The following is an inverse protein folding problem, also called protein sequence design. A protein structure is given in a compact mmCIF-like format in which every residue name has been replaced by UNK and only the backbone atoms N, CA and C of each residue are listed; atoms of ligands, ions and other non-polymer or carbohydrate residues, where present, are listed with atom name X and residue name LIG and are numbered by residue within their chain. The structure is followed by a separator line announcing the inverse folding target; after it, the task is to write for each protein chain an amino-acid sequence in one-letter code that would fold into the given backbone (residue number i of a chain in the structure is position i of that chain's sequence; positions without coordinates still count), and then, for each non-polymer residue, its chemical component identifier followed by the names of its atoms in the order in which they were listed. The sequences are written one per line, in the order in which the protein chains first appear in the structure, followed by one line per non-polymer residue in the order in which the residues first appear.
data_IF_644665982681
#
_entry.id   IF_644665982681
#
_cell.length_a   1.000
_cell.length_b   1.000
_cell.length_c   1.000
_cell.angle_alpha   90.00
_cell.angle_beta   90.00
_cell.angle_gamma   90.00
#
_symmetry.space_group_name_H-M   'P 1'
#
loop_
_entity.id
_entity.type
_entity.pdbx_description
1 polymer ?
#
# COMPACT_ATOMS: atom_id res chain seq x y z
N UNK A 1 -16.41 21.21 15.84
CA UNK A 1 -15.45 20.25 16.70
C UNK A 1 -16.91 19.30 16.38
N UNK A 2 -16.96 18.36 15.37
CA UNK A 2 -17.92 17.30 15.03
C UNK A 2 -17.65 15.93 14.95
N UNK A 3 -17.31 14.40 15.56
CA UNK A 3 -16.96 14.10 15.09
C UNK A 3 -18.40 13.48 14.35
N UNK A 4 -18.18 13.50 12.41
CA UNK A 4 -18.50 12.90 11.71
C UNK A 4 -19.20 11.40 12.40
N UNK A 5 -20.18 11.30 12.82
CA UNK A 5 -20.72 9.73 13.49
C UNK A 5 -20.50 8.76 12.31
N UNK A 6 -20.91 9.00 10.79
CA UNK A 6 -20.54 7.99 9.84
C UNK A 6 -19.43 7.30 10.11
N UNK A 7 -17.97 7.98 10.36
CA UNK A 7 -17.17 7.28 10.57
C UNK A 7 -16.96 6.72 11.64
N UNK A 8 -17.59 6.29 12.61
CA UNK A 8 -17.48 6.04 13.86
C UNK A 8 -18.54 4.38 13.88
N UNK A 9 -19.72 4.53 13.19
CA UNK A 9 -20.63 3.39 12.71
C UNK A 9 -19.47 2.43 11.30
N UNK A 10 -19.55 3.49 10.33
CA UNK A 10 -18.58 2.60 9.39
C UNK A 10 -17.11 3.43 9.19
N UNK A 11 -16.43 2.81 10.05
CA UNK A 11 -14.70 3.09 9.54
C UNK A 11 -14.08 3.08 8.60
N UNK A 12 -14.73 2.18 7.69
CA UNK A 12 -13.92 1.75 6.50
C UNK A 12 -14.53 3.11 5.12
N UNK A 13 -15.42 3.42 5.60
CA UNK A 13 -16.09 5.10 4.68
C UNK A 13 -14.54 6.03 4.98
N UNK A 14 -13.65 5.86 6.80
CA UNK A 14 -13.23 7.12 6.56
C UNK A 14 -11.93 7.15 5.48
N UNK A 15 -12.10 7.92 4.64
CA UNK A 15 -11.13 8.27 3.65
C UNK A 15 -9.94 8.47 4.54
N UNK A 16 -9.82 9.27 5.61
CA UNK A 16 -8.95 9.96 6.31
C UNK A 16 -8.29 9.02 7.38
N UNK A 17 -8.48 7.82 8.01
CA UNK A 17 -7.80 6.89 8.22
C UNK A 17 -7.83 5.56 7.37
N UNK A 18 -5.98 5.52 6.99
CA UNK A 18 -5.21 4.69 6.39
C UNK A 18 -5.52 3.28 7.05
N UNK A 19 -6.24 2.88 8.63
CA UNK A 19 -6.01 1.65 8.63
C UNK A 19 -7.31 1.45 8.43
N UNK A 20 -7.84 1.45 8.15
CA UNK A 20 -9.34 0.87 7.37
C UNK A 20 -9.67 0.98 5.80
N UNK A 21 -8.78 1.58 5.10
CA UNK A 21 -8.60 1.33 3.47
C UNK A 21 -8.25 0.12 3.09
N UNK A 22 -9.30 -0.84 2.58
CA UNK A 22 -8.97 -1.72 1.95
C UNK A 22 -8.45 -1.52 0.45
N UNK A 23 -6.93 -1.93 0.44
CA UNK A 23 -6.57 -1.86 -0.44
C UNK A 23 -6.35 -3.03 -1.60
N UNK A 24 -6.46 -3.20 -2.78
CA UNK A 24 -6.09 -4.01 -3.51
C UNK A 24 -4.38 -3.68 -3.96
N UNK A 25 -3.98 -4.92 -4.61
CA UNK A 25 -2.40 -5.00 -4.84
C UNK A 25 -2.58 -5.26 -6.52
N UNK A 26 -1.90 -4.53 -7.27
CA UNK A 26 -1.30 -5.07 -8.69
C UNK A 26 0.20 -4.49 -8.96
N UNK A 27 1.10 -5.03 -9.76
CA UNK A 27 2.38 -4.80 -10.61
C UNK A 27 1.75 -3.92 -11.65
N UNK A 28 2.68 -2.73 -12.34
CA UNK A 28 2.49 -2.00 -12.89
C UNK A 28 3.70 -2.46 -13.79
N UNK A 29 3.97 -2.79 -14.44
CA UNK A 29 5.12 -3.12 -15.41
C UNK A 29 4.96 -3.70 -16.90
N UNK A 30 6.10 -4.34 -17.32
CA UNK A 30 5.81 -5.14 -18.69
C UNK A 30 5.49 -6.48 -18.36
N UNK A 31 5.77 -7.02 -17.59
CA UNK A 31 5.27 -8.76 -17.08
C UNK A 31 4.49 -8.69 -16.20
N UNK A 32 3.77 -9.55 -15.92
CA UNK A 32 2.99 -9.80 -14.60
C UNK A 32 3.46 -9.86 -13.81
N UNK A 33 4.73 -10.14 -13.58
CA UNK A 33 5.80 -10.52 -12.56
C UNK A 33 6.81 -10.01 -11.79
N UNK A 34 6.17 -8.58 -12.92
CA UNK A 34 7.30 -7.19 -12.23
C UNK A 34 6.72 -5.64 -12.33
N UNK A 35 7.46 -4.93 -12.52
CA UNK A 35 6.80 -3.65 -12.53
C UNK A 35 6.74 -3.07 -11.02
N UNK A 36 5.91 -1.69 -10.51
CA UNK A 36 6.07 -0.54 -9.85
C UNK A 36 4.37 -1.24 -8.81
N UNK A 37 4.75 -1.31 -7.47
CA UNK A 37 3.72 -1.68 -6.84
C UNK A 37 2.95 -0.36 -6.89
N UNK A 38 1.44 -0.75 -6.86
CA UNK A 38 0.54 0.21 -6.81
C UNK A 38 -0.68 -0.49 -5.98
N UNK A 39 -0.83 0.53 -5.26
CA UNK A 39 -2.25 0.07 -4.67
C UNK A 39 -3.34 0.80 -4.77
N UNK A 40 -4.78 -0.12 -5.23
CA UNK A 40 -5.71 0.72 -5.34
C UNK A 40 -7.19 1.10 -4.15
N UNK A 41 -7.02 2.29 -4.28
CA UNK A 41 -7.87 3.01 -2.97
C UNK A 41 -8.92 3.25 -3.52
N UNK A 42 -9.56 2.00 -2.62
CA UNK A 42 -11.58 2.13 -3.55
C UNK A 42 -12.18 3.09 -2.58
N UNK A 43 -11.21 4.26 -1.85
CA UNK A 43 -12.16 5.26 -1.66
C UNK A 43 -12.22 6.37 -2.88
N UNK A 44 -11.17 6.85 -3.38
CA UNK A 44 -10.77 7.34 -4.10
C UNK A 44 -10.94 6.53 -5.87
N UNK A 45 -11.29 5.62 -5.39
CA UNK A 45 -10.96 4.76 -7.48
C UNK A 45 -10.21 4.80 -7.66
N UNK A 46 -8.61 5.24 -7.43
CA UNK A 46 -7.29 5.32 -7.87
C UNK A 46 -6.66 4.35 -7.67
N UNK A 47 -5.57 4.17 -8.07
CA UNK A 47 -4.26 3.25 -8.40
C UNK A 47 -3.15 4.38 -8.17
N UNK A 48 -2.72 3.84 -6.63
CA UNK A 48 -1.27 4.95 -6.19
C UNK A 48 -0.07 4.22 -6.17
N UNK A 49 1.35 4.64 -6.40
CA UNK A 49 2.42 3.99 -6.55
C UNK A 49 2.86 3.81 -5.10
N UNK A 50 3.66 2.87 -4.59
CA UNK A 50 3.73 2.42 -3.54
C UNK A 50 5.25 3.75 -3.03
N UNK A 51 5.12 4.33 -2.31
CA UNK A 51 6.16 5.17 -1.80
C UNK A 51 6.91 5.22 -0.86
N UNK A 52 6.85 3.97 -0.23
CA UNK A 52 7.93 3.00 1.14
C UNK A 52 9.26 3.04 0.73
N UNK A 53 10.19 4.23 1.44
CA UNK A 53 11.29 3.97 1.15
C UNK A 53 12.09 2.77 2.00
N UNK A 54 11.39 2.50 3.03
CA UNK A 54 11.71 1.44 3.74
C UNK A 54 11.08 -0.18 3.48
N UNK A 55 10.64 -0.19 2.24
CA UNK A 55 10.04 -1.20 1.60
C UNK A 55 11.03 -2.49 1.44
N UNK A 56 10.72 -3.89 2.30
CA UNK A 56 11.83 -4.82 2.21
C UNK A 56 11.36 -6.06 1.88
N UNK A 57 12.22 -6.57 1.14
CA UNK A 57 12.19 -7.98 0.52
C UNK A 57 10.61 -9.32 1.54
N UNK A 58 10.77 -9.18 2.48
CA UNK A 58 9.67 -9.91 3.04
C UNK A 58 8.42 -9.26 2.98
N UNK A 59 8.09 -7.72 2.90
CA UNK A 59 6.88 -7.25 1.85
C UNK A 59 6.87 -7.47 0.69
N UNK A 60 8.03 -7.79 -0.02
CA UNK A 60 7.80 -8.36 -1.56
C UNK A 60 7.37 -9.84 -1.79
N UNK A 61 8.35 -10.31 -0.79
CA UNK A 61 7.36 -12.07 -0.64
C UNK A 61 5.87 -11.71 -0.43
N UNK A 62 5.31 -11.19 0.43
CA UNK A 62 4.12 -10.68 1.04
C UNK A 62 2.86 -10.38 -0.31
N UNK A 63 3.46 -9.74 -1.08
CA UNK A 63 2.76 -9.02 -2.67
C UNK A 63 3.10 -10.09 -3.40
N UNK A 64 4.08 -11.11 -3.45
CA UNK A 64 3.91 -11.65 -4.59
C UNK A 64 3.16 -12.62 -3.94
N UNK A 65 3.27 -13.40 -3.17
CA UNK A 65 2.21 -14.67 -2.64
C UNK A 65 0.49 -13.87 -2.76
N UNK A 66 -0.11 -12.82 -2.47
CA UNK A 66 -1.50 -12.05 -2.54
C UNK A 66 -1.66 -12.36 -3.93
N UNK A 67 -0.29 -11.84 -4.82
CA UNK A 67 -0.74 -11.98 -6.35
C UNK A 67 -0.37 -13.39 -6.81
N UNK A 68 -0.55 -14.30 -6.12
CA UNK A 68 -0.95 -15.63 -6.79
C UNK A 68 0.82 -16.04 -7.08
N UNK A 69 1.90 -15.13 -6.92
CA UNK A 69 3.17 -15.68 -7.62
C UNK A 69 3.64 -16.42 -6.48
N UNK A 70 5.14 -16.93 -7.14
CA UNK A 70 5.94 -17.59 -6.01
C UNK A 70 6.39 -16.62 -4.94
N UNK A 71 6.26 -16.80 -3.75
CA UNK A 71 7.34 -15.88 -2.54
C UNK A 71 8.83 -16.18 -2.38
N UNK A 72 9.49 -17.51 -3.14
CA UNK A 72 10.63 -17.63 -3.43
C UNK A 72 11.31 -16.60 -4.29
N UNK A 73 13.09 -16.33 -4.68
CA UNK A 73 13.67 -15.79 -5.17
C UNK A 73 13.14 -14.28 -5.14
N UNK A 74 12.31 -13.71 -4.89
CA UNK A 74 12.17 -12.46 -4.97
C UNK A 74 12.53 -11.30 -4.21
N UNK A 75 12.52 -10.18 -5.36
CA UNK A 75 13.63 -8.62 -5.99
C UNK A 75 12.83 -7.66 -5.61
N UNK A 76 13.21 -6.59 -4.34
CA UNK A 76 13.01 -5.47 -4.33
C UNK A 76 14.12 -4.23 -5.24
N UNK A 77 13.29 -3.42 -5.63
CA UNK A 77 14.12 -1.80 -5.68
C UNK A 77 13.96 -0.75 -5.47
N UNK A 78 13.89 0.28 -4.75
CA UNK A 78 13.66 1.61 -4.61
C UNK A 78 14.14 2.33 -6.08
N UNK A 79 13.14 3.02 -6.71
CA UNK A 79 12.93 3.25 -7.75
C UNK A 79 12.19 4.88 -8.05
N UNK A 80 12.82 5.97 -8.90
CA UNK A 80 11.72 7.18 -8.90
C UNK A 80 11.01 6.57 -9.93
N UNK A 81 9.33 7.09 -9.52
CA UNK A 81 8.06 7.55 -10.64
C UNK A 81 8.33 8.26 -11.62
N UNK A 82 9.19 8.81 -12.66
CA UNK A 82 8.81 10.09 -12.81
C UNK A 82 7.98 10.63 -13.59
N UNK A 83 6.92 9.72 -14.13
CA UNK A 83 5.45 10.09 -14.48
C UNK A 83 4.35 9.80 -13.48
N UNK A 84 4.75 10.29 -11.77
CA UNK A 84 3.96 10.80 -11.21
C UNK A 84 4.53 11.59 -10.19
N UNK A 85 4.06 12.97 -10.29
CA UNK A 85 4.34 13.80 -9.12
C UNK A 85 3.41 13.79 -7.89
N UNK A 86 3.76 13.42 -6.97
CA UNK A 86 3.23 13.77 -5.85
C UNK A 86 2.82 14.84 -5.17
N UNK A 87 3.90 16.24 -5.70
CA UNK A 87 3.11 17.62 -5.57
C UNK A 87 2.20 18.39 -6.36
N UNK A 88 1.87 17.81 -7.12
CA UNK A 88 0.10 18.29 -8.05
C UNK A 88 -0.72 17.66 -7.66
N UNK A 89 -0.28 16.38 -6.64
CA UNK A 89 -1.57 15.41 -6.62
C UNK A 89 -1.97 15.95 -5.30
N UNK A 90 -3.21 16.98 -5.16
CA UNK A 90 -4.15 17.72 -4.06
C UNK A 90 -4.24 16.48 -2.75
N UNK A 91 -4.75 15.42 -3.36
CA UNK A 91 -5.11 14.41 -2.74
C UNK A 91 -4.01 13.55 -1.94
N UNK A 92 -3.82 13.26 -0.23
CA UNK A 92 -3.56 12.54 0.33
C UNK A 92 -3.63 11.13 0.37
N UNK A 93 -2.92 10.20 -0.67
CA UNK A 93 -3.35 9.45 -1.81
C UNK A 93 -2.46 8.00 -1.04
N UNK A 94 -1.41 8.47 -0.52
CA UNK A 94 -0.38 7.40 0.01
C UNK A 94 -1.04 6.31 1.09
N UNK A 95 -0.47 5.37 0.49
CA UNK A 95 -0.72 4.02 1.91
C UNK A 95 0.37 4.12 2.41
N UNK A 96 -0.35 3.98 4.03
CA UNK A 96 0.50 3.65 5.53
C UNK A 96 1.39 2.43 5.22
N UNK A 97 3.25 3.19 5.10
CA UNK A 97 3.98 1.84 5.07
C UNK A 97 3.15 0.91 6.36
N UNK A 98 4.05 -0.43 5.84
CA UNK A 98 3.58 -2.24 6.86
C UNK A 98 5.09 -2.82 7.17
N UNK A 99 5.36 -3.30 7.80
CA UNK A 99 6.44 -4.16 7.41
C UNK A 99 6.19 -5.63 8.12
N UNK A 100 6.08 -6.11 6.99
CA UNK A 100 5.39 -7.60 7.01
C UNK A 100 6.98 -8.44 7.81
N UNK A 101 6.18 -9.61 8.10
CA UNK A 101 7.12 -11.03 8.57
C UNK A 101 7.64 -11.56 7.52
N UNK A 102 6.82 -11.84 6.84
CA UNK A 102 6.54 -12.47 5.31
C UNK A 102 6.35 -13.35 4.83
N UNK A 103 5.30 -13.88 6.08
CA UNK A 103 4.43 -15.05 6.16
C UNK A 103 2.44 -14.52 6.33
N UNK A 104 2.89 -13.56 6.23
CA UNK A 104 1.15 -13.13 5.61
C UNK A 104 0.51 -13.74 4.52
N UNK A 105 -0.57 -13.66 4.68
CA UNK A 105 -1.41 -13.61 3.35
C UNK A 105 -1.80 -12.55 2.68
N UNK A 106 -1.82 -11.28 3.14
CA UNK A 106 -2.20 -10.29 2.31
C UNK A 106 -1.62 -9.49 2.94
N UNK A 107 -1.36 -8.00 2.16
CA UNK A 107 -0.30 -7.21 2.54
C UNK A 107 -0.92 -6.46 4.04
N UNK A 108 -2.21 -6.18 3.31
CA UNK A 108 -2.93 -5.48 4.61
C UNK A 108 -2.84 -5.55 6.02
N UNK A 109 -2.95 -6.88 6.05
CA UNK A 109 -2.94 -8.12 7.00
C UNK A 109 -1.49 -7.78 7.89
N UNK A 110 0.11 -7.21 7.25
CA UNK A 110 1.03 -7.02 8.15
C UNK A 110 0.96 -5.82 8.73
N UNK A 111 1.84 -6.24 9.97
CA UNK A 111 1.36 -4.60 10.69
C UNK A 111 2.13 -3.69 9.85
N UNK A 112 1.07 -2.28 10.73
CA UNK A 112 1.38 -0.94 10.35
C UNK A 112 2.79 -0.59 10.44
N UNK A 113 3.97 -0.28 10.07
CA UNK A 113 4.89 0.29 10.47
C UNK A 113 5.35 1.41 11.14
N UNK A 114 5.16 1.57 12.15
CA UNK A 114 4.90 2.64 13.30
C UNK A 114 5.81 3.84 13.25
N UNK A 115 5.83 4.89 12.31
CA UNK A 115 7.39 5.96 12.39
C UNK A 115 6.70 6.25 13.94
N UNK A 116 7.72 5.76 15.14
CA UNK A 116 8.03 6.75 15.74
C UNK A 116 8.53 8.35 15.52
N UNK A 117 7.65 9.23 14.84
CA UNK A 117 7.92 10.37 15.66
C UNK A 117 6.87 10.73 16.42
N UNK A 118 7.76 10.47 17.42
CA UNK A 118 6.95 11.83 19.07
C UNK A 118 7.41 12.86 18.34
#
# INVERSE_FOLDING_TARGET
YGKDTINQYFPSLNRYNSYYQQFGIRLNGTKPTNGFLEFYNATTNEWIPSCDRAFTIRNAQVVCRELGFKSVNVYEWLTPRWNYNPKITIRKNHVTPRQCIGEELKFDHCPLRMSNNL
#
